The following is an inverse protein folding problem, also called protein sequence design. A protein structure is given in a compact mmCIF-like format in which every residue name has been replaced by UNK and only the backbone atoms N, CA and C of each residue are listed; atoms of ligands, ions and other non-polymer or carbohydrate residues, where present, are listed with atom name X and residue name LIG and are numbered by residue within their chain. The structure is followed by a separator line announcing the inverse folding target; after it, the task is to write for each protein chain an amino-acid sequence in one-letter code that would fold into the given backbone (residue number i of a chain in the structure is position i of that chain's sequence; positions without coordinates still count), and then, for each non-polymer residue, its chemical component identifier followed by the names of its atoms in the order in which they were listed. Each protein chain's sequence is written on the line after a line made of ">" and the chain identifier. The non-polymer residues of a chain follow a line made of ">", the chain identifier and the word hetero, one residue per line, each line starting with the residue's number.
data_IF_998647219926
#
_entry.id   IF_998647219926
#
_cell.length_a   1.000
_cell.length_b   1.000
_cell.length_c   1.000
_cell.angle_alpha   90.00
_cell.angle_beta   90.00
_cell.angle_gamma   90.00
#
_symmetry.space_group_name_H-M   'P 1'
#
loop_
_entity.id
_entity.type
_entity.pdbx_description
1 polymer ?
#
# COMPACT_ATOMS: atom_id res chain seq x y z
N UNK A 1 -17.06 -1.41 59.58
CA UNK A 1 -16.58 -2.11 58.71
C UNK A 1 -17.57 -1.13 57.74
N UNK A 2 -16.90 -0.33 56.20
CA UNK A 2 -17.47 0.25 55.71
C UNK A 2 -17.09 -0.29 54.18
N UNK A 3 -18.15 -0.85 53.67
CA UNK A 3 -18.08 -1.27 52.63
C UNK A 3 -17.82 0.26 51.06
N UNK A 4 -16.98 0.37 50.87
CA UNK A 4 -16.99 1.19 49.57
C UNK A 4 -17.63 1.02 48.46
N UNK A 5 -18.80 1.21 47.95
CA UNK A 5 -19.19 1.26 47.34
C UNK A 5 -18.70 1.81 45.90
N UNK A 6 -17.78 1.32 45.36
CA UNK A 6 -17.16 1.65 44.04
C UNK A 6 -18.31 2.26 43.30
N UNK A 7 -18.46 3.65 42.68
CA UNK A 7 -19.29 4.11 41.72
C UNK A 7 -18.35 3.33 40.91
N UNK A 8 -19.32 2.73 39.53
CA UNK A 8 -18.65 2.08 38.04
C UNK A 8 -18.90 3.64 37.39
N UNK A 9 -17.71 4.10 37.22
CA UNK A 9 -17.50 5.27 36.91
C UNK A 9 -18.20 4.92 35.12
N UNK A 10 -18.95 5.93 34.79
CA UNK A 10 -19.48 5.77 33.45
C UNK A 10 -18.60 6.38 32.61
N UNK A 11 -17.74 5.70 31.82
CA UNK A 11 -16.53 6.66 30.97
C UNK A 11 -17.49 7.01 29.70
N UNK A 12 -16.41 7.86 28.88
CA UNK A 12 -17.37 8.31 27.76
C UNK A 12 -18.46 7.66 26.76
N UNK A 13 -19.64 7.74 27.01
CA UNK A 13 -20.43 6.69 25.64
C UNK A 13 -19.59 6.45 24.22
N UNK A 14 -18.43 5.40 23.87
CA UNK A 14 -18.10 5.56 23.03
C UNK A 14 -19.08 4.49 21.72
N UNK A 15 -19.59 5.40 21.35
CA UNK A 15 -20.85 5.03 20.38
C UNK A 15 -20.31 4.13 19.35
N UNK A 16 -18.96 3.13 19.35
CA UNK A 16 -18.86 2.25 17.82
C UNK A 16 -19.86 1.82 17.41
N UNK A 17 -20.73 2.04 16.50
CA UNK A 17 -21.62 1.67 15.90
C UNK A 17 -21.31 0.91 15.06
N UNK A 18 -22.20 -0.41 14.93
CA UNK A 18 -22.12 -1.34 13.59
C UNK A 18 -22.07 -0.97 12.24
N UNK A 19 -22.44 0.19 11.70
CA UNK A 19 -21.62 0.90 10.58
C UNK A 19 -20.29 0.63 10.80
N UNK A 20 -19.69 1.12 11.77
CA UNK A 20 -18.30 1.47 12.07
C UNK A 20 -17.49 -0.13 11.52
N UNK A 21 -18.11 -0.95 12.37
CA UNK A 21 -17.45 -2.73 11.44
C UNK A 21 -17.29 -2.94 9.93
N UNK A 22 -19.07 -2.62 10.14
CA UNK A 22 -19.57 -3.06 8.76
C UNK A 22 -18.74 -1.91 7.53
N UNK A 23 -18.12 -0.60 7.80
CA UNK A 23 -17.50 -0.06 6.91
C UNK A 23 -15.78 -0.95 6.78
N UNK A 24 -15.25 -1.03 8.30
CA UNK A 24 -13.80 -1.91 8.08
C UNK A 24 -13.89 -2.94 7.27
N UNK A 25 -14.99 -3.93 7.38
CA UNK A 25 -14.69 -5.31 6.69
C UNK A 25 -14.87 -4.80 5.62
N UNK A 26 -15.67 -4.32 4.65
CA UNK A 26 -15.58 -3.55 2.96
C UNK A 26 -14.71 -2.95 2.82
N UNK A 27 -13.73 -2.19 4.03
CA UNK A 27 -12.50 -1.88 3.54
C UNK A 27 -11.68 -3.32 3.49
N UNK A 28 -11.51 -3.89 4.68
CA UNK A 28 -10.77 -5.17 4.45
C UNK A 28 -10.73 -5.64 2.59
N UNK A 29 -12.61 -6.45 2.16
CA UNK A 29 -12.34 -6.61 0.79
C UNK A 29 -11.77 -6.25 -0.01
N UNK A 30 -11.95 -4.52 0.28
CA UNK A 30 -11.33 -3.77 -0.72
C UNK A 30 -10.14 -3.95 -1.03
N UNK A 31 -9.09 -3.62 0.07
CA UNK A 31 -7.53 -4.20 -0.07
C UNK A 31 -7.29 -5.79 -0.12
N UNK A 32 -7.67 -6.69 0.08
CA UNK A 32 -7.71 -7.80 -0.25
C UNK A 32 -7.86 -7.74 -2.14
N UNK A 33 -8.33 -7.38 -2.51
CA UNK A 33 -8.26 -7.40 -4.08
C UNK A 33 -6.94 -6.84 -4.91
N UNK A 34 -5.94 -6.49 -3.45
CA UNK A 34 -4.61 -6.04 -4.04
C UNK A 34 -3.45 -7.16 -4.19
N UNK A 35 -3.91 -8.35 -3.54
CA UNK A 35 -3.39 -9.56 -3.15
C UNK A 35 -3.40 -10.48 -4.32
N UNK A 36 -2.81 -10.26 -5.46
CA UNK A 36 -3.25 -10.70 -6.74
C UNK A 36 -2.74 -12.36 -6.89
N UNK A 37 -1.82 -12.43 -6.15
CA UNK A 37 -0.36 -13.63 -6.27
C UNK A 37 -0.84 -15.38 -5.35
N UNK A 38 -0.86 -16.28 -5.63
CA UNK A 38 -0.22 -17.62 -4.57
C UNK A 38 0.29 -17.07 -3.63
N UNK A 39 -0.30 -17.87 -2.63
CA UNK A 39 0.60 -18.66 -1.83
C UNK A 39 1.25 -19.67 -1.62
N UNK A 40 2.69 -20.09 -0.98
CA UNK A 40 2.98 -21.33 -1.39
C UNK A 40 2.50 -22.46 -1.31
N UNK A 41 1.00 -22.88 -0.84
CA UNK A 41 0.15 -23.54 -1.33
C UNK A 41 -0.79 -23.78 -2.66
N UNK A 42 -0.70 -22.39 -3.18
CA UNK A 42 -1.36 -22.21 -4.71
C UNK A 42 -2.23 -21.58 -4.37
N UNK A 43 -2.93 -21.33 -3.43
CA UNK A 43 -3.97 -20.32 -2.89
C UNK A 43 -3.97 -19.09 -2.97
N UNK A 44 -4.51 -18.18 -3.35
CA UNK A 44 -4.96 -17.01 -3.72
C UNK A 44 -4.85 -16.15 -2.37
N UNK A 45 -3.93 -15.40 -2.17
CA UNK A 45 -4.08 -14.64 -0.80
C UNK A 45 -5.15 -13.95 -0.56
N UNK A 46 -5.92 -13.43 -1.70
CA UNK A 46 -7.09 -12.28 -1.29
C UNK A 46 -8.15 -13.47 -0.90
N UNK A 47 -8.20 -14.55 -1.21
CA UNK A 47 -9.11 -15.63 -0.49
C UNK A 47 -8.84 -16.10 0.91
N UNK A 48 -7.71 -16.62 1.15
CA UNK A 48 -7.34 -16.42 2.10
C UNK A 48 -7.84 -15.22 3.68
N UNK A 49 -7.01 -14.07 2.68
CA UNK A 49 -7.88 -13.44 3.17
C UNK A 49 -8.96 -12.88 3.59
N UNK A 50 -9.54 -13.03 2.94
CA UNK A 50 -11.18 -13.00 3.14
C UNK A 50 -11.78 -14.05 3.93
N UNK A 51 -11.79 -14.89 3.89
CA UNK A 51 -11.44 -16.30 4.91
C UNK A 51 -11.54 -15.92 6.06
N UNK A 52 -10.13 -15.48 6.65
CA UNK A 52 -9.97 -15.14 8.27
C UNK A 52 -10.68 -14.29 8.21
N UNK A 53 -10.85 -13.03 7.69
CA UNK A 53 -11.81 -12.22 7.88
C UNK A 53 -13.06 -12.26 8.33
N UNK A 54 -13.56 -13.13 7.47
CA UNK A 54 -14.93 -13.78 7.32
C UNK A 54 -15.06 -14.52 9.00
N UNK A 55 -13.97 -15.12 9.36
CA UNK A 55 -14.23 -16.45 10.26
C UNK A 55 -13.87 -15.44 11.77
N UNK A 56 -12.95 -14.42 11.96
CA UNK A 56 -13.15 -13.00 12.84
C UNK A 56 -14.27 -12.09 13.01
N UNK A 57 -14.74 -11.61 11.95
CA UNK A 57 -16.08 -10.90 12.04
C UNK A 57 -17.09 -11.93 12.48
N UNK A 58 -17.45 -13.62 12.21
CA UNK A 58 -18.11 -14.12 12.29
C UNK A 58 -17.94 -14.86 13.82
N UNK A 59 -16.86 -14.85 14.63
CA UNK A 59 -16.21 -15.36 15.78
C UNK A 59 -16.76 -14.03 16.81
N UNK A 60 -16.99 -12.61 16.20
CA UNK A 60 -17.18 -11.66 16.76
C UNK A 60 -18.27 -11.24 17.03
N UNK A 61 -19.54 -11.77 16.38
CA UNK A 61 -21.20 -11.63 15.86
C UNK A 61 -21.60 -11.40 17.02
N UNK A 62 -21.65 -11.77 18.27
CA UNK A 62 -22.03 -11.81 19.54
C UNK A 62 -21.53 -11.33 20.93
N UNK A 63 -20.16 -10.49 20.08
CA UNK A 63 -20.26 -9.50 21.47
C UNK A 63 -20.58 -8.41 21.59
N UNK A 64 -21.38 -8.40 22.82
CA UNK A 64 -22.24 -7.48 23.21
C UNK A 64 -21.78 -6.09 24.23
N UNK A 65 -20.37 -6.11 24.71
CA UNK A 65 -19.49 -5.67 25.50
C UNK A 65 -18.87 -4.30 24.43
N UNK A 66 -19.15 -2.80 24.54
CA UNK A 66 -19.10 -1.84 24.04
C UNK A 66 -18.00 -1.44 23.87
N UNK A 67 -17.00 -1.48 24.75
CA UNK A 67 -15.48 -1.37 25.09
C UNK A 67 -14.79 -2.74 24.29
N UNK A 68 -14.99 -3.86 24.42
CA UNK A 68 -14.67 -4.57 23.83
C UNK A 68 -14.68 -4.50 22.13
N UNK A 69 -16.37 -4.08 21.34
CA UNK A 69 -16.27 -3.93 20.29
C UNK A 69 -15.74 -2.92 19.75
N UNK A 70 -15.23 -1.78 20.40
CA UNK A 70 -14.53 -0.41 19.97
C UNK A 70 -12.72 -0.86 19.66
N UNK A 71 -12.47 -1.60 21.05
CA UNK A 71 -11.04 -2.57 20.96
C UNK A 71 -10.76 -2.62 19.76
N UNK A 72 -12.10 -3.77 19.42
CA UNK A 72 -11.63 -4.40 18.15
C UNK A 72 -11.78 -3.43 16.63
N UNK A 73 -12.61 -2.74 16.99
CA UNK A 73 -12.34 -1.62 15.81
C UNK A 73 -11.25 -0.89 15.38
N UNK A 74 -10.96 -0.54 16.59
CA UNK A 74 -9.71 0.64 16.17
C UNK A 74 -8.60 -0.42 16.22
N UNK A 75 -8.16 -1.52 16.75
CA UNK A 75 -7.15 -2.30 16.45
C UNK A 75 -6.98 -2.99 15.06
N UNK A 76 -8.08 -3.43 14.50
CA UNK A 76 -8.44 -3.48 13.34
C UNK A 76 -8.35 -2.17 12.10
N UNK A 77 -8.38 -1.75 12.51
CA UNK A 77 -8.04 -0.67 11.75
C UNK A 77 -7.26 -0.17 11.83
N UNK A 78 -6.18 -0.13 12.92
CA UNK A 78 -4.62 0.10 12.92
C UNK A 78 -4.04 -0.84 11.89
N UNK A 79 -4.42 -2.07 12.51
CA UNK A 79 -3.91 -3.30 11.16
C UNK A 79 -3.91 -3.29 10.20
N UNK A 80 -5.34 -3.07 9.48
CA UNK A 80 -5.16 -2.79 8.06
C UNK A 80 -4.47 -1.41 7.28
N UNK A 81 -4.57 -0.71 8.31
CA UNK A 81 -3.73 0.71 7.89
C UNK A 81 -2.23 0.08 7.60
N UNK A 82 -1.59 -0.08 9.10
CA UNK A 82 -0.48 -0.70 8.49
C UNK A 82 0.27 -1.85 7.73
N UNK A 83 -1.03 -2.42 7.28
CA UNK A 83 -0.68 -3.70 5.86
C UNK A 83 -0.63 -3.03 4.87
N UNK A 84 -1.72 -1.85 4.86
CA UNK A 84 -1.79 -1.14 3.25
C UNK A 84 -0.42 -0.14 2.86
N UNK A 85 -0.13 0.36 4.11
CA UNK A 85 0.97 1.45 4.13
C UNK A 85 2.16 0.58 3.58
N UNK A 86 2.78 -0.50 4.54
CA UNK A 86 3.27 -1.53 3.90
C UNK A 86 3.44 -1.65 2.09
N UNK A 87 2.29 -2.12 1.82
CA UNK A 87 2.05 -2.57 0.11
C UNK A 87 2.85 -1.48 -0.26
N UNK A 88 1.72 -0.50 -0.05
CA UNK A 88 1.98 0.44 -0.88
C UNK A 88 4.01 1.52 -0.91
N UNK A 89 4.05 1.23 0.43
CA UNK A 89 5.98 1.14 0.59
C UNK A 89 7.02 0.82 -0.45
N UNK A 90 6.21 -0.81 -0.32
CA UNK A 90 7.01 -2.00 -1.36
C UNK A 90 6.83 -1.79 -2.87
N UNK A 91 5.28 -1.41 -3.51
CA UNK A 91 4.79 -0.94 -4.79
C UNK A 91 5.73 0.43 -5.26
N UNK A 92 6.23 0.95 -4.47
CA UNK A 92 6.65 2.32 -4.68
C UNK A 92 8.32 2.37 -4.85
N UNK A 93 8.86 1.41 -4.44
CA UNK A 93 10.02 0.84 -4.28
C UNK A 93 10.33 0.29 -5.94
N UNK A 94 9.36 -0.45 -6.21
CA UNK A 94 9.34 -1.40 -7.55
C UNK A 94 9.60 -0.40 -8.47
N UNK A 95 8.87 0.56 -8.42
CA UNK A 95 8.80 1.16 -9.28
C UNK A 95 9.96 2.29 -9.50
N UNK A 96 10.14 2.75 -8.46
CA UNK A 96 11.48 3.65 -8.37
C UNK A 96 12.64 3.08 -9.19
N UNK A 97 12.99 1.45 -8.78
CA UNK A 97 14.06 0.35 -8.92
C UNK A 97 13.88 0.36 -10.47
N UNK A 98 12.25 0.12 -10.81
CA UNK A 98 12.24 0.10 -12.29
C UNK A 98 12.59 1.38 -13.42
N UNK A 99 12.66 2.89 -12.64
CA UNK A 99 12.51 3.91 -13.26
C UNK A 99 13.97 4.24 -13.65
N UNK A 100 14.68 3.86 -12.26
CA UNK A 100 16.19 3.77 -12.20
C UNK A 100 17.01 2.86 -13.53
N UNK A 101 16.43 1.58 -13.03
CA UNK A 101 17.29 1.40 -14.50
C UNK A 101 17.09 1.00 -15.98
N UNK A 102 15.85 2.05 -16.11
CA UNK A 102 15.21 2.72 -17.12
C UNK A 102 16.42 3.57 -17.95
N UNK A 103 16.67 4.54 -16.86
CA UNK A 103 17.52 5.75 -16.94
C UNK A 103 18.83 5.24 -17.30
N UNK A 104 19.53 4.17 -16.36
CA UNK A 104 20.67 3.65 -16.63
C UNK A 104 20.68 3.03 -18.13
N UNK A 105 19.72 2.58 -18.26
CA UNK A 105 19.64 1.84 -19.86
C UNK A 105 20.06 2.70 -20.84
N UNK A 106 19.32 3.98 -20.83
CA UNK A 106 19.03 5.48 -22.01
C UNK A 106 20.43 5.88 -22.01
N UNK A 107 21.25 6.12 -20.82
CA UNK A 107 22.59 6.89 -21.10
C UNK A 107 23.34 5.74 -21.60
N UNK A 108 23.47 4.74 -21.75
CA UNK A 108 24.43 3.74 -22.57
C UNK A 108 24.99 3.91 -23.89
N UNK A 109 23.79 4.56 -24.78
CA UNK A 109 23.45 4.56 -26.06
C UNK A 109 23.81 6.65 -26.57
N UNK A 110 24.22 7.18 -25.62
CA UNK A 110 24.46 8.63 -25.91
C UNK A 110 25.97 8.80 -26.42
N UNK A 111 26.92 7.98 -26.78
CA UNK A 111 28.25 8.13 -26.37
C UNK A 111 29.07 7.60 -26.93
N UNK A 112 28.86 7.45 -28.76
CA UNK A 112 29.12 7.72 -29.71
C UNK A 112 29.08 8.56 -31.01
N UNK A 113 29.72 9.51 -31.26
CA UNK A 113 29.35 10.40 -32.37
C UNK A 113 30.52 11.43 -32.25
N UNK A 114 31.72 11.44 -32.15
CA UNK A 114 32.90 12.27 -32.11
C UNK A 114 33.92 11.93 -33.74
N UNK A 115 33.38 12.63 -34.73
CA UNK A 115 34.25 12.32 -35.87
C UNK A 115 34.45 13.84 -35.90
N UNK A 116 35.31 14.55 -35.80
CA UNK A 116 35.88 15.86 -36.39
C UNK A 116 36.73 15.63 -37.65
N UNK A 117 35.67 16.47 -38.66
CA UNK A 117 36.21 16.49 -40.16
C UNK A 117 37.92 17.43 -39.83
N UNK A 118 38.83 16.98 -40.16
CA UNK A 118 39.81 17.72 -40.76
C UNK A 118 39.60 18.72 -41.66
N UNK A 119 39.82 20.11 -41.86
CA UNK A 119 39.78 21.04 -42.42
C UNK A 119 40.42 21.08 -43.91
N UNK A 120 39.96 21.65 -44.99
CA UNK A 120 40.75 22.03 -46.32
C UNK A 120 40.50 23.19 -46.30
N UNK A 121 41.95 24.06 -46.32
CA UNK A 121 42.26 25.06 -47.05
C UNK A 121 42.60 25.03 -48.28
N UNK A 122 42.33 26.02 -49.25
CA UNK A 122 42.58 25.89 -50.62
C UNK A 122 41.38 26.51 -51.20
N UNK A 123 41.67 27.89 -51.62
CA UNK A 123 42.63 28.61 -52.32
C UNK A 123 42.43 28.84 -53.57
N UNK A 124 41.94 29.84 -54.16
CA UNK A 124 42.07 30.79 -55.49
C UNK A 124 40.89 30.52 -56.22
N UNK A 125 40.58 31.59 -57.03
CA UNK A 125 40.40 31.89 -58.57
C UNK A 125 38.98 31.65 -59.12
N UNK A 126 38.31 32.04 -60.38
CA UNK A 126 38.63 33.24 -61.06
C UNK A 126 37.20 33.61 -61.90
N UNK A 127 37.11 34.94 -62.25
CA UNK A 127 36.06 35.87 -62.94
C UNK A 127 35.05 35.19 -64.39
N UNK A 128 34.26 35.78 -64.31
CA UNK A 128 33.56 35.82 -65.65
C UNK A 128 32.31 35.02 -65.99
N UNK A 129 31.16 35.56 -66.65
CA UNK A 129 31.20 37.01 -66.76
C UNK A 129 29.49 37.22 -67.07
#
# INVERSE_FOLDING_TARGET
>A
MAKASRKFQEGPRILTTRREALHLYREIRRYTNLFVWKDDKGVMWRDVLRANARKEYEAARHENDPEIINKLIITGRDAVHRVVESFWRRRNQIIQDEASRQESSSNVNGGRGGLSAPGYEGGGSQKSS
#
